data_IF_191458266205
#
_entry.id   IF_191458266205
#
_cell.length_a   1.000
_cell.length_b   1.000
_cell.length_c   1.000
_cell.angle_alpha   90.00
_cell.angle_beta   90.00
_cell.angle_gamma   90.00
#
_symmetry.space_group_name_H-M   'P 1'
#
loop_
_entity.id
_entity.type
_entity.pdbx_description
1 polymer ?
#
# COMPACT_ATOMS: atom_id res chain seq x y z
N UNK A 1 -11.44 10.11 -21.47
CA UNK A 1 -10.44 10.24 -20.15
C UNK A 1 -8.58 9.41 -20.81
N UNK A 2 -8.73 8.94 -21.83
CA UNK A 2 -7.59 8.37 -22.08
C UNK A 2 -6.89 6.90 -21.63
N UNK A 3 -5.68 6.54 -21.66
CA UNK A 3 -5.40 5.58 -21.45
C UNK A 3 -4.83 5.47 -19.73
N UNK A 4 -5.28 5.26 -18.80
CA UNK A 4 -5.12 5.12 -17.43
C UNK A 4 -4.00 3.79 -16.66
N UNK A 5 -3.59 4.30 -15.73
CA UNK A 5 -2.58 2.85 -15.44
C UNK A 5 -3.00 1.93 -15.12
N UNK A 6 -4.70 1.66 -14.89
CA UNK A 6 -5.71 0.08 -14.74
C UNK A 6 -5.76 -0.29 -16.03
N UNK A 7 -5.73 0.43 -16.98
CA UNK A 7 -5.90 0.17 -18.63
C UNK A 7 -4.52 -0.35 -18.80
N UNK A 8 -3.64 -0.50 -18.45
CA UNK A 8 -2.12 -0.47 -19.00
C UNK A 8 -1.61 -2.04 -18.00
N UNK A 9 -2.01 -1.79 -16.99
CA UNK A 9 -2.31 -3.13 -15.88
C UNK A 9 -3.40 -4.31 -16.16
N UNK A 10 -4.31 -4.16 -17.39
CA UNK A 10 -5.56 -4.78 -17.48
C UNK A 10 -4.82 -5.64 -19.38
N UNK A 11 -4.11 -4.42 -20.09
CA UNK A 11 -3.04 -4.96 -20.95
C UNK A 11 -2.14 -5.76 -20.58
N UNK A 12 -1.34 -5.57 -19.74
CA UNK A 12 -0.23 -6.69 -19.33
C UNK A 12 -0.24 -8.00 -18.97
N UNK A 13 -1.73 -8.11 -18.14
CA UNK A 13 -2.38 -9.09 -17.58
C UNK A 13 -3.16 -10.26 -18.61
N UNK A 14 -3.69 -9.09 -19.53
CA UNK A 14 -4.18 -9.99 -21.17
C UNK A 14 -3.43 -10.90 -21.99
N UNK A 15 -2.00 -9.55 -21.75
CA UNK A 15 -0.93 -10.58 -23.91
C UNK A 15 -0.25 -11.34 -22.52
N UNK A 16 -0.32 -11.46 -20.67
CA UNK A 16 1.19 -12.29 -20.21
C UNK A 16 -0.12 -13.94 -20.67
N UNK A 17 -1.47 -13.47 -20.03
CA UNK A 17 -2.36 -14.94 -20.71
C UNK A 17 -2.33 -15.17 -22.11
N UNK A 18 -1.76 -14.21 -23.03
CA UNK A 18 -1.98 -15.01 -24.27
C UNK A 18 -3.50 -14.64 -25.02
N UNK A 19 -4.24 -13.97 -24.59
CA UNK A 19 -5.68 -13.69 -25.31
C UNK A 19 -5.94 -12.49 -25.72
N UNK A 20 -6.95 -12.92 -26.61
CA UNK A 20 -7.24 -11.79 -27.66
C UNK A 20 -7.76 -10.60 -26.81
N UNK A 21 -7.61 -9.30 -27.43
CA UNK A 21 -8.02 -8.14 -26.78
C UNK A 21 -8.84 -7.77 -27.62
N UNK A 22 -10.36 -7.21 -27.27
CA UNK A 22 -11.23 -6.06 -28.09
C UNK A 22 -11.27 -4.97 -27.13
N UNK A 23 -11.39 -3.64 -27.76
CA UNK A 23 -10.96 -2.62 -27.06
C UNK A 23 -12.36 -1.71 -26.93
N UNK A 24 -13.38 -1.48 -26.22
CA UNK A 24 -14.54 -0.46 -26.20
C UNK A 24 -14.18 0.89 -25.54
N UNK A 25 -14.19 1.90 -26.45
CA UNK A 25 -13.69 2.66 -26.41
C UNK A 25 -15.32 3.49 -25.94
N UNK A 26 -15.17 3.82 -24.70
CA UNK A 26 -16.45 4.15 -23.81
C UNK A 26 -16.46 5.48 -23.82
N UNK A 27 -17.99 5.92 -23.95
CA UNK A 27 -18.42 7.51 -23.19
C UNK A 27 -18.11 8.84 -24.78
N UNK A 28 -18.14 8.44 -25.87
CA UNK A 28 -18.09 8.78 -27.14
C UNK A 28 -19.31 9.78 -27.49
N UNK A 29 -20.52 10.18 -25.85
CA UNK A 29 -21.46 10.91 -26.08
C UNK A 29 -21.35 12.11 -25.71
N UNK A 30 -19.36 12.42 -25.05
CA UNK A 30 -19.06 13.49 -24.49
C UNK A 30 -18.95 14.58 -25.18
N UNK A 31 -18.76 15.61 -25.31
CA UNK A 31 -18.37 16.52 -26.76
C UNK A 31 -16.94 16.57 -26.22
N UNK A 32 -16.29 16.30 -25.41
CA UNK A 32 -14.15 15.85 -25.29
C UNK A 32 -14.32 14.60 -25.94
N UNK A 33 -15.20 13.36 -26.29
CA UNK A 33 -14.71 12.56 -26.37
C UNK A 33 -13.33 12.55 -28.34
N UNK A 34 -12.21 11.70 -28.05
CA UNK A 34 -11.65 11.69 -28.96
C UNK A 34 -11.19 10.35 -29.15
N UNK A 35 -12.00 9.65 -30.22
CA UNK A 35 -11.41 8.30 -30.48
C UNK A 35 -10.41 7.95 -30.73
N UNK A 36 -9.68 8.80 -31.79
CA UNK A 36 -8.54 8.78 -32.42
C UNK A 36 -7.41 8.69 -31.54
N UNK A 37 -7.37 9.80 -30.96
CA UNK A 37 -6.34 9.84 -29.85
C UNK A 37 -6.50 8.75 -28.94
N UNK A 38 -7.51 7.75 -28.74
CA UNK A 38 -6.97 6.57 -27.34
C UNK A 38 -6.48 5.54 -28.12
N UNK A 39 -7.35 5.35 -29.25
CA UNK A 39 -6.78 4.52 -30.41
C UNK A 39 -4.96 4.72 -30.56
N UNK A 40 -4.59 6.20 -30.77
CA UNK A 40 -3.03 6.35 -30.97
C UNK A 40 -2.24 5.92 -29.38
N UNK A 41 -3.04 6.53 -28.40
CA UNK A 41 -2.20 5.94 -27.44
C UNK A 41 -2.05 4.57 -27.17
N UNK A 42 -3.30 3.55 -27.13
CA UNK A 42 -2.88 2.40 -27.71
C UNK A 42 -2.08 1.55 -28.14
N UNK A 43 -1.75 2.09 -29.02
CA UNK A 43 -0.49 1.79 -30.17
C UNK A 43 0.79 1.70 -29.36
N UNK A 44 1.06 2.50 -28.37
CA UNK A 44 2.31 2.07 -27.79
C UNK A 44 2.15 1.25 -27.23
N UNK A 45 1.03 0.39 -26.67
CA UNK A 45 1.05 -1.28 -25.80
C UNK A 45 0.32 -2.25 -27.23
N UNK A 46 1.30 -1.90 -28.25
CA UNK A 46 0.97 -2.97 -29.26
C UNK A 46 -0.52 -3.33 -29.48
N UNK A 47 -1.32 -2.20 -29.57
CA UNK A 47 -2.62 -2.27 -29.77
C UNK A 47 -3.10 -2.05 -30.94
N UNK A 48 -2.77 -2.17 -32.42
CA UNK A 48 -3.12 -1.46 -33.26
C UNK A 48 -4.42 -1.66 -34.24
N UNK A 49 -4.91 -0.98 -34.48
CA UNK A 49 -6.24 -1.06 -34.94
C UNK A 49 -6.04 -1.20 -36.14
N UNK A 50 -7.44 -2.13 -36.57
CA UNK A 50 -7.47 -2.84 -37.83
C UNK A 50 -7.60 -1.83 -39.10
N UNK A 51 -8.21 -0.80 -38.62
CA UNK A 51 -8.30 0.50 -39.91
C UNK A 51 -6.67 0.94 -39.82
N UNK A 52 -5.56 0.72 -38.83
CA UNK A 52 -4.64 0.98 -39.51
C UNK A 52 -3.63 -0.20 -39.72
N UNK A 53 -3.96 -1.13 -39.71
CA UNK A 53 -3.38 -2.44 -40.09
C UNK A 53 -3.11 -3.29 -39.23
N UNK A 54 -3.61 -3.13 -37.98
CA UNK A 54 -3.31 -3.94 -36.81
C UNK A 54 -4.24 -5.45 -36.98
N UNK A 55 -4.33 -5.68 -35.81
CA UNK A 55 -5.30 -6.70 -35.25
C UNK A 55 -6.19 -6.46 -34.20
N UNK A 56 -6.31 -5.72 -33.71
CA UNK A 56 -6.99 -5.01 -32.43
C UNK A 56 -8.40 -4.57 -32.83
N UNK A 57 -9.41 -4.71 -32.75
CA UNK A 57 -10.56 -4.60 -33.09
C UNK A 57 -11.12 -3.08 -31.72
N UNK A 58 -11.43 -2.23 -32.69
CA UNK A 58 -11.39 -1.33 -31.30
C UNK A 58 -13.56 -0.83 -31.96
N UNK A 59 -14.44 -0.78 -30.75
CA UNK A 59 -15.73 0.00 -30.75
C UNK A 59 -16.00 0.63 -30.30
N UNK A 60 -16.41 1.63 -31.33
CA UNK A 60 -17.04 3.12 -30.23
C UNK A 60 -17.91 2.41 -29.41
N UNK A 61 -18.18 3.23 -28.22
CA UNK A 61 -19.36 2.87 -27.38
C UNK A 61 -19.81 3.79 -26.73
N UNK A 62 -20.89 3.91 -26.09
CA UNK A 62 -21.72 5.00 -25.00
C UNK A 62 -22.55 4.29 -24.12
N UNK A 63 -22.12 3.54 -23.28
CA UNK A 63 -22.61 2.73 -22.03
C UNK A 63 -23.92 3.60 -21.42
N UNK A 64 -24.11 5.30 -21.54
CA UNK A 64 -25.10 6.14 -21.36
C UNK A 64 -26.30 5.78 -22.11
N UNK A 65 -25.65 6.31 -23.48
CA UNK A 65 -26.47 6.09 -24.67
C UNK A 65 -27.33 4.78 -25.42
N UNK A 66 -26.52 3.73 -25.18
CA UNK A 66 -26.66 2.57 -25.65
C UNK A 66 -26.19 2.36 -27.41
N UNK A 67 -25.51 3.56 -27.36
CA UNK A 67 -24.93 3.56 -28.79
C UNK A 67 -23.47 2.71 -28.76
N UNK A 68 -23.74 1.82 -29.88
CA UNK A 68 -22.21 0.85 -30.46
C UNK A 68 -22.23 -0.56 -29.52
N UNK A 69 -22.75 -0.54 -28.38
CA UNK A 69 -23.15 -1.41 -27.71
C UNK A 69 -23.31 -3.06 -28.14
N UNK A 70 -24.34 -3.42 -29.48
CA UNK A 70 -24.83 -4.16 -30.13
C UNK A 70 -23.59 -4.76 -30.58
N UNK A 71 -22.97 -3.50 -31.83
CA UNK A 71 -21.64 -4.07 -32.43
C UNK A 71 -20.44 -4.17 -31.83
N UNK A 72 -20.29 -4.27 -30.28
CA UNK A 72 -19.49 -4.68 -29.37
C UNK A 72 -19.83 -5.93 -29.22
N UNK A 73 -20.64 -6.30 -28.83
CA UNK A 73 -21.40 -7.84 -28.54
C UNK A 73 -21.72 -8.38 -29.73
N UNK A 74 -21.19 -8.25 -30.88
CA UNK A 74 -21.19 -8.77 -32.37
C UNK A 74 -19.58 -9.08 -32.46
N UNK A 75 -18.94 -8.26 -32.27
CA UNK A 75 -17.47 -8.64 -32.53
C UNK A 75 -17.19 -9.73 -31.07
N UNK A 76 -17.26 -9.36 -29.85
CA UNK A 76 -17.26 -10.45 -29.11
C UNK A 76 -17.49 -11.88 -29.75
N UNK A 77 -18.49 -11.84 -29.75
CA UNK A 77 -19.29 -13.25 -30.52
C UNK A 77 -18.30 -13.67 -31.73
N UNK A 78 -17.94 -13.08 -32.74
CA UNK A 78 -16.77 -13.20 -33.86
C UNK A 78 -15.21 -13.70 -33.04
N UNK A 79 -14.88 -12.94 -32.60
CA UNK A 79 -13.68 -13.41 -31.89
C UNK A 79 -14.25 -14.66 -30.92
N UNK A 80 -14.97 -14.85 -30.65
CA UNK A 80 -14.83 -15.98 -30.04
C UNK A 80 -15.07 -17.32 -30.85
N UNK A 81 -16.24 -17.24 -31.80
CA UNK A 81 -15.87 -18.07 -33.03
C UNK A 81 -14.84 -18.39 -33.40
N UNK A 82 -13.60 -17.64 -33.90
CA UNK A 82 -12.68 -17.51 -34.94
C UNK A 82 -11.81 -18.29 -33.85
N UNK A 83 -12.05 -18.29 -32.33
CA UNK A 83 -11.25 -19.28 -31.32
C UNK A 83 -11.88 -20.72 -31.54
N UNK A 84 -12.98 -21.08 -31.92
CA UNK A 84 -13.48 -22.43 -32.19
C UNK A 84 -13.78 -22.44 -29.89
N UNK A 85 -13.56 -22.11 -29.07
CA UNK A 85 -13.42 -22.69 -27.28
C UNK A 85 -14.87 -23.83 -27.51
N UNK A 86 -13.85 -24.90 -27.15
CA UNK A 86 -14.51 -26.18 -26.34
C UNK A 86 -14.42 -26.73 -25.32
N UNK A 87 -15.20 -26.93 -24.79
CA UNK A 87 -15.52 -27.69 -23.57
C UNK A 87 -16.28 -29.23 -23.29
N UNK A 88 -16.15 -30.42 -22.64
CA UNK A 88 -16.30 -31.48 -22.78
C UNK A 88 -17.45 -31.33 -21.20
N UNK A 89 -18.70 -31.31 -21.32
CA UNK A 89 -19.93 -31.09 -20.15
C UNK A 89 -19.54 -32.34 -19.71
N UNK A 90 -19.34 -33.71 -20.24
CA UNK A 90 -19.44 -34.90 -19.63
C UNK A 90 -18.61 -35.51 -19.22
N UNK A 91 -17.84 -34.79 -17.76
CA UNK A 91 -17.05 -35.21 -17.35
C UNK A 91 -17.05 -34.37 -15.69
N UNK A 92 -16.20 -34.44 -14.68
CA UNK A 92 -16.58 -33.66 -13.47
C UNK A 92 -16.26 -32.64 -13.27
N UNK A 93 -17.05 -31.55 -12.95
CA UNK A 93 -16.37 -30.00 -12.69
C UNK A 93 -15.23 -29.99 -12.58
N UNK A 94 -14.73 -28.63 -13.37
CA UNK A 94 -13.61 -27.76 -12.73
C UNK A 94 -13.37 -26.48 -13.26
N UNK A 95 -13.02 -25.89 -12.88
CA UNK A 95 -12.77 -24.32 -12.73
C UNK A 95 -12.36 -23.25 -11.79
N UNK A 96 -12.80 -22.41 -12.11
CA UNK A 96 -12.04 -21.04 -11.59
C UNK A 96 -13.06 -20.62 -10.30
N UNK A 97 -12.57 -20.04 -9.08
CA UNK A 97 -13.03 -19.22 -8.20
C UNK A 97 -12.85 -17.38 -8.67
N UNK A 98 -14.27 -17.07 -8.87
CA UNK A 98 -13.75 -15.35 -9.16
C UNK A 98 -14.01 -14.83 -8.19
N UNK A 99 -14.82 -14.85 -7.19
CA UNK A 99 -15.03 -14.40 -5.84
C UNK A 99 -15.28 -15.11 -4.58
N UNK A 100 -15.13 -14.73 -3.91
CA UNK A 100 -15.40 -15.59 -2.09
C UNK A 100 -16.19 -14.41 -0.92
N UNK A 101 -16.91 -14.66 -0.28
CA UNK A 101 -17.07 -14.16 0.91
C UNK A 101 -17.81 -14.79 1.64
N UNK A 102 -17.93 -14.19 3.13
CA UNK A 102 -18.77 -14.46 4.27
C UNK A 102 -19.82 -13.93 4.41
N UNK A 103 -21.15 -14.91 3.76
CA UNK A 103 -22.35 -14.04 4.46
C UNK A 103 -22.77 -14.30 5.83
N UNK A 104 -23.45 -13.76 6.80
CA UNK A 104 -23.69 -13.44 7.80
C UNK A 104 -25.04 -14.78 8.14
N UNK A 105 -25.75 -15.23 6.90
CA UNK A 105 -27.16 -16.23 7.05
C UNK A 105 -26.52 -17.43 6.59
N UNK A 106 -25.70 -17.43 5.37
CA UNK A 106 -25.32 -17.88 4.50
C UNK A 106 -23.95 -19.33 4.80
N UNK A 107 -23.06 -18.43 5.40
CA UNK A 107 -22.25 -19.00 5.46
C UNK A 107 -20.85 -18.68 4.49
N UNK A 108 -19.86 -19.67 4.25
CA UNK A 108 -18.83 -19.67 3.29
C UNK A 108 -19.73 -19.28 1.62
N UNK A 109 -19.36 -18.70 0.72
CA UNK A 109 -19.87 -18.26 -0.54
C UNK A 109 -18.91 -17.68 -1.35
N UNK A 110 -19.19 -18.44 -2.41
CA UNK A 110 -17.74 -18.55 -3.41
C UNK A 110 -19.17 -18.26 -4.93
N UNK A 111 -18.45 -17.69 -5.67
CA UNK A 111 -18.91 -17.20 -6.92
C UNK A 111 -17.82 -17.91 -7.64
N UNK A 112 -18.03 -18.94 -8.64
CA UNK A 112 -17.27 -20.02 -9.36
C UNK A 112 -17.68 -19.53 -10.75
N UNK A 113 -16.29 -19.77 -11.96
CA UNK A 113 -16.33 -20.20 -13.18
C UNK A 113 -16.38 -21.52 -13.79
N UNK A 114 -17.59 -22.36 -14.03
CA UNK A 114 -17.20 -23.80 -14.62
C UNK A 114 -16.45 -23.51 -15.71
N UNK A 115 -15.27 -24.17 -15.82
CA UNK A 115 -14.27 -24.48 -17.00
C UNK A 115 -14.91 -25.46 -17.73
N UNK A 116 -14.68 -26.63 -17.07
CA UNK A 116 -14.75 -28.20 -17.98
C UNK A 116 -15.45 -28.85 -17.29
N UNK A 117 -16.42 -29.77 -17.23
CA UNK A 117 -17.30 -30.67 -16.85
C UNK A 117 -19.14 -30.05 -16.50
N UNK A 118 -19.77 -30.68 -15.57
CA UNK A 118 -21.18 -30.24 -15.25
C UNK A 118 -20.99 -30.32 -13.65
N UNK A 119 -21.24 -28.97 -12.98
CA UNK A 119 -21.71 -29.24 -11.66
C UNK A 119 -23.06 -29.44 -11.21
N UNK A 120 -22.98 -29.97 -10.34
CA UNK A 120 -24.77 -30.23 -9.55
C UNK A 120 -24.79 -30.19 -8.45
N UNK A 121 -26.01 -29.76 -7.61
CA UNK A 121 -26.09 -29.53 -6.36
C UNK A 121 -25.96 -30.67 -5.76
N UNK A 122 -25.02 -31.24 -4.45
CA UNK A 122 -24.62 -32.26 -4.27
C UNK A 122 -23.73 -32.94 -4.51
N UNK A 123 -22.99 -32.11 -5.27
CA UNK A 123 -21.61 -32.67 -5.53
C UNK A 123 -20.64 -32.24 -4.40
N UNK A 124 -19.43 -33.10 -4.39
CA UNK A 124 -18.37 -33.03 -3.53
C UNK A 124 -17.44 -31.90 -4.45
N UNK A 125 -17.02 -30.82 -3.38
CA UNK A 125 -15.91 -29.82 -4.11
C UNK A 125 -15.01 -29.61 -3.38
N UNK A 126 -13.73 -29.38 -3.39
CA UNK A 126 -12.64 -29.04 -3.32
C UNK A 126 -11.82 -27.64 -4.00
N UNK A 127 -11.43 -26.65 -3.15
CA UNK A 127 -10.90 -25.17 -3.94
C UNK A 127 -10.07 -24.82 -2.79
N UNK A 128 -8.93 -24.61 -3.25
CA UNK A 128 -7.86 -24.26 -2.61
C UNK A 128 -7.58 -25.38 -1.29
N UNK A 129 -7.33 -24.71 -0.25
CA UNK A 129 -7.45 -25.00 1.37
C UNK A 129 -8.44 -25.20 1.54
N UNK A 130 -10.22 -25.09 1.37
CA UNK A 130 -11.61 -25.80 1.47
C UNK A 130 -11.60 -26.56 0.83
N UNK A 131 -12.76 -27.28 1.35
CA UNK A 131 -13.66 -28.55 0.85
C UNK A 131 -15.27 -28.77 1.05
N UNK A 132 -16.09 -28.92 0.84
CA UNK A 132 -17.24 -29.19 0.86
C UNK A 132 -18.33 -29.75 -0.08
N UNK A 133 -19.61 -29.37 0.47
CA UNK A 133 -20.53 -30.05 -0.34
C UNK A 133 -21.41 -29.01 -1.05
N UNK A 134 -21.87 -29.41 -2.46
CA UNK A 134 -22.35 -28.32 -3.11
C UNK A 134 -24.02 -28.35 -2.40
N UNK A 135 -24.73 -27.00 -1.36
CA UNK A 135 -26.10 -27.44 -0.94
C UNK A 135 -26.75 -26.73 -1.95
N UNK A 136 -26.60 -25.49 -2.79
CA UNK A 136 -27.06 -24.58 -3.39
C UNK A 136 -26.54 -23.66 -4.39
N UNK A 137 -27.17 -23.94 -5.51
CA UNK A 137 -26.11 -22.96 -7.04
C UNK A 137 -27.36 -21.85 -7.25
N UNK A 138 -26.67 -20.76 -7.11
CA UNK A 138 -27.47 -19.14 -7.45
C UNK A 138 -26.95 -19.23 -8.83
N UNK A 139 -27.86 -18.62 -10.09
CA UNK A 139 -26.95 -17.93 -11.31
C UNK A 139 -27.03 -15.97 -10.92
N UNK A 140 -26.55 -15.47 -12.12
CA UNK A 140 -26.17 -14.23 -12.58
C UNK A 140 -27.62 -13.59 -12.07
N UNK A 141 -28.80 -14.33 -12.18
CA UNK A 141 -29.81 -13.50 -11.73
C UNK A 141 -31.02 -13.69 -10.72
N UNK A 142 -29.77 -14.31 -9.52
CA UNK A 142 -30.57 -14.90 -8.42
C UNK A 142 -31.09 -15.79 -8.23
N UNK A 143 -31.30 -16.68 -8.89
CA UNK A 143 -32.07 -17.94 -9.36
C UNK A 143 -31.53 -19.55 -8.58
N UNK A 144 -32.39 -20.27 -8.10
CA UNK A 144 -31.50 -21.08 -7.92
C UNK A 144 -32.31 -22.30 -9.37
N UNK A 145 -30.85 -22.99 -9.37
CA UNK A 145 -29.99 -23.79 -10.75
C UNK A 145 -29.97 -25.45 -9.83
N UNK A 146 -29.89 -26.27 -10.88
CA UNK A 146 -29.69 -28.00 -10.21
C UNK A 146 -28.17 -28.28 -10.28
N UNK A 147 -27.89 -27.39 -11.54
CA UNK A 147 -26.36 -27.82 -13.00
C UNK A 147 -25.71 -26.64 -13.17
N UNK A 148 -24.92 -26.43 -13.24
CA UNK A 148 -24.19 -25.86 -14.16
C UNK A 148 -22.91 -26.08 -15.08
N UNK A 149 -22.74 -26.02 -16.17
CA UNK A 149 -21.81 -26.75 -17.55
C UNK A 149 -20.92 -25.32 -17.55
N UNK A 150 -20.08 -25.83 -18.52
CA UNK A 150 -18.73 -25.03 -19.15
C UNK A 150 -19.39 -23.54 -19.10
N UNK A 151 -18.61 -22.67 -19.42
CA UNK A 151 -19.22 -21.25 -19.16
C UNK A 151 -20.04 -20.29 -18.47
N UNK A 152 -20.37 -21.20 -17.30
CA UNK A 152 -21.35 -21.03 -16.48
C UNK A 152 -20.66 -20.17 -15.18
N UNK A 153 -20.86 -18.88 -14.49
CA UNK A 153 -20.98 -18.95 -13.79
C UNK A 153 -21.93 -18.39 -12.54
N UNK A 154 -21.73 -19.18 -11.41
CA UNK A 154 -22.41 -19.77 -10.82
C UNK A 154 -22.62 -19.04 -8.87
N UNK A 155 -22.89 -18.47 -8.02
CA UNK A 155 -22.62 -18.60 -6.79
C UNK A 155 -22.92 -20.17 -6.15
N UNK A 156 -21.65 -20.51 -4.98
CA UNK A 156 -22.22 -21.95 -4.73
C UNK A 156 -22.20 -21.36 -2.83
N UNK A 157 -23.04 -22.46 -2.16
CA UNK A 157 -23.03 -22.23 -0.82
C UNK A 157 -22.65 -23.96 -0.69
N UNK A 158 -22.02 -24.07 0.55
CA UNK A 158 -21.68 -25.47 1.35
C UNK A 158 -20.08 -25.63 1.17
N UNK A 159 -19.37 -24.79 1.46
CA UNK A 159 -17.75 -24.51 1.86
C UNK A 159 -17.74 -24.82 2.98
N UNK A 160 -16.23 -25.26 3.28
CA UNK A 160 -15.66 -25.31 5.00
C UNK A 160 -15.49 -24.22 5.26
N UNK A 161 -14.73 -22.96 4.68
CA UNK A 161 -14.00 -21.96 4.93
C UNK A 161 -14.23 -20.69 3.47
N UNK A 162 -14.12 -20.08 3.59
CA UNK A 162 -13.66 -19.16 2.13
C UNK A 162 -12.79 -19.20 1.12
N UNK A 163 -12.78 -19.66 0.22
CA UNK A 163 -11.79 -20.11 -0.88
C UNK A 163 -10.72 -18.15 -0.82
N UNK A 164 -9.84 -18.74 -1.68
CA UNK A 164 -8.96 -17.51 -2.46
C UNK A 164 -9.65 -16.80 -3.99
N UNK A 165 -9.71 -15.90 -4.35
CA UNK A 165 -10.08 -15.29 -5.70
C UNK A 165 -9.26 -16.11 -7.02
N UNK A 166 -9.25 -16.64 -7.42
CA UNK A 166 -8.04 -17.30 -8.51
C UNK A 166 -7.75 -18.96 -8.33
N UNK A 167 -8.52 -19.55 -7.39
CA UNK A 167 -8.06 -20.96 -6.68
C UNK A 167 -8.73 -21.67 -8.10
N UNK A 168 -8.36 -22.68 -7.93
CA UNK A 168 -8.94 -23.83 -8.87
C UNK A 168 -9.95 -24.66 -8.10
N UNK A 169 -11.18 -24.87 -8.61
CA UNK A 169 -11.82 -26.02 -7.91
C UNK A 169 -11.94 -27.41 -8.84
N UNK A 170 -12.27 -28.37 -8.00
CA UNK A 170 -12.51 -29.49 -8.40
C UNK A 170 -13.87 -30.54 -7.87
N UNK A 171 -14.33 -31.28 -8.59
CA UNK A 171 -15.51 -31.66 -8.29
C UNK A 171 -15.10 -33.40 -7.97
N UNK A 172 -14.34 -34.05 -6.97
CA UNK A 172 -13.89 -35.32 -6.87
C UNK A 172 -15.12 -36.26 -6.32
N UNK A 173 -15.18 -37.08 -6.18
CA UNK A 173 -16.35 -38.42 -6.04
C UNK A 173 -16.41 -38.10 -4.95
N UNK A 174 -15.96 -38.40 -3.55
CA UNK A 174 -16.23 -38.43 -2.58
C UNK A 174 -15.35 -37.69 -1.39
N UNK A 175 -16.34 -37.60 -0.57
CA UNK A 175 -16.35 -36.47 0.58
C UNK A 175 -14.48 -36.28 1.27
N UNK A 176 -13.91 -37.94 1.29
CA UNK A 176 -12.62 -37.91 1.33
C UNK A 176 -11.53 -37.40 0.70
N UNK A 177 -12.02 -37.76 -0.80
CA UNK A 177 -11.34 -37.25 -1.88
C UNK A 177 -10.57 -35.41 -1.68
N UNK A 178 -11.94 -35.30 -1.72
CA UNK A 178 -11.88 -33.44 -1.82
C UNK A 178 -11.19 -32.85 -0.31
N UNK A 179 -11.65 -33.82 1.06
CA UNK A 179 -10.70 -33.00 2.14
C UNK A 179 -9.15 -33.70 1.78
N UNK A 180 -8.58 -34.48 1.20
CA UNK A 180 -7.22 -35.01 1.23
C UNK A 180 -7.27 -33.90 -0.20
N UNK A 181 -7.60 -33.69 -0.86
CA UNK A 181 -7.18 -32.27 -2.08
C UNK A 181 -6.71 -31.45 -1.45
N UNK A 182 -7.60 -30.85 -0.55
CA UNK A 182 -7.66 -29.44 0.67
C UNK A 182 -6.30 -29.42 1.56
N UNK A 183 -6.10 -30.65 2.06
CA UNK A 183 -5.48 -31.04 3.09
C UNK A 183 -3.40 -31.07 2.37
N UNK A 184 -3.38 -31.56 0.95
CA UNK A 184 -2.56 -31.57 0.11
C UNK A 184 -2.19 -30.14 -0.10
N UNK A 185 -3.38 -29.58 -0.57
CA UNK A 185 -2.77 -27.88 -1.18
C UNK A 185 -2.59 -27.32 0.21
N UNK A 186 -2.68 -27.26 1.21
CA UNK A 186 -2.29 -26.75 2.64
C UNK A 186 -1.12 -26.86 3.33
N UNK A 187 -0.77 -28.26 2.77
CA UNK A 187 1.08 -29.13 2.61
C UNK A 187 1.84 -28.58 2.02
N UNK A 188 1.34 -28.93 0.63
CA UNK A 188 1.89 -27.44 -0.25
C UNK A 188 2.38 -26.40 -0.48
N UNK A 189 1.68 -25.16 0.64
CA UNK A 189 1.69 -24.08 0.79
C UNK A 189 2.47 -23.58 1.71
N UNK A 190 2.45 -24.83 2.62
CA UNK A 190 3.60 -24.96 4.11
C UNK A 190 4.44 -24.82 3.49
N UNK A 191 4.82 -25.82 2.64
CA UNK A 191 6.44 -26.47 2.33
C UNK A 191 7.12 -24.89 1.33
N UNK A 192 6.52 -24.93 0.43
CA UNK A 192 6.87 -23.53 -0.34
C UNK A 192 6.71 -21.81 0.37
N UNK A 193 6.39 -21.86 1.58
CA UNK A 193 6.58 -20.95 2.29
C UNK A 193 8.19 -21.08 3.07
N UNK A 194 8.04 -22.49 3.56
CA UNK A 194 9.29 -22.71 4.38
C UNK A 194 10.21 -22.84 3.14
N UNK A 195 10.39 -23.09 2.22
CA UNK A 195 11.16 -22.84 1.16
C UNK A 195 11.62 -21.55 0.52
N UNK A 196 11.15 -20.77 0.54
CA UNK A 196 10.79 -19.30 0.27
C UNK A 196 11.90 -18.65 1.68
N UNK A 197 11.16 -19.33 2.73
CA UNK A 197 11.49 -18.05 4.10
C UNK A 197 12.97 -18.80 3.80
N UNK A 198 13.81 -19.87 3.86
CA UNK A 198 15.15 -20.73 4.05
C UNK A 198 16.05 -19.69 2.85
N UNK A 199 15.74 -19.38 1.47
CA UNK A 199 15.92 -18.81 0.51
C UNK A 199 16.81 -17.53 0.64
N UNK A 200 15.74 -16.62 1.51
CA UNK A 200 15.94 -15.24 2.07
C UNK A 200 16.68 -15.16 3.69
N UNK A 201 17.57 -15.87 4.36
CA UNK A 201 18.26 -15.96 5.25
C UNK A 201 19.69 -16.39 5.09
N UNK A 202 20.08 -15.10 4.22
CA UNK A 202 21.72 -14.69 3.99
C UNK A 202 21.98 -14.59 5.46
N UNK A 203 23.46 -14.80 5.37
CA UNK A 203 24.34 -13.95 7.01
C UNK A 203 24.46 -12.75 6.65
N UNK A 204 24.45 -12.07 5.50
CA UNK A 204 24.29 -10.67 4.57
C UNK A 204 22.82 -10.00 5.44
N UNK A 205 22.04 -10.62 5.84
CA UNK A 205 20.43 -10.43 5.36
C UNK A 205 20.61 -10.28 7.01
N UNK A 206 21.13 -11.00 7.60
CA UNK A 206 20.89 -10.92 9.33
C UNK A 206 21.75 -9.57 9.50
N UNK A 207 22.41 -9.41 9.13
CA UNK A 207 23.97 -7.95 9.58
C UNK A 207 23.10 -6.83 8.85
N UNK A 208 22.30 -7.32 7.78
CA UNK A 208 21.33 -5.51 7.27
C UNK A 208 19.99 -5.88 8.69
N UNK A 209 19.47 -6.78 9.34
CA UNK A 209 18.50 -6.57 9.88
C UNK A 209 19.16 -5.35 11.36
N UNK A 210 20.76 -6.18 11.22
CA UNK A 210 20.82 -5.57 12.96
C UNK A 210 21.34 -4.36 12.59
N UNK A 211 22.14 -4.01 11.51
CA UNK A 211 22.02 -2.99 10.79
C UNK A 211 20.52 -1.94 11.14
N UNK A 212 19.69 -2.38 10.25
CA UNK A 212 17.99 -2.10 10.37
C UNK A 212 17.28 -1.19 11.99
N UNK A 213 18.17 -1.72 13.18
CA UNK A 213 17.88 -1.33 14.17
C UNK A 213 17.34 0.22 14.05
N UNK A 214 16.94 0.70 13.24
CA UNK A 214 16.06 2.29 13.39
C UNK A 214 14.46 2.20 12.46
N UNK A 215 14.50 1.08 11.38
CA UNK A 215 13.39 0.45 10.87
C UNK A 215 12.04 0.70 11.75
N UNK A 216 11.37 1.22 11.51
CA UNK A 216 10.12 1.64 12.19
C UNK A 216 9.00 0.69 11.73
N UNK A 217 7.90 -0.30 12.51
CA UNK A 217 7.08 -1.21 11.76
C UNK A 217 5.74 -0.38 12.03
N UNK A 218 5.22 -0.23 11.06
CA UNK A 218 3.66 0.08 11.15
C UNK A 218 2.42 -1.31 10.78
N UNK A 219 2.06 -2.01 12.00
CA UNK A 219 1.36 -3.59 12.37
C UNK A 219 0.28 -3.12 11.42
N UNK A 220 -0.57 -3.60 10.74
CA UNK A 220 -1.95 -3.18 10.15
C UNK A 220 -2.70 -4.85 10.24
N UNK A 221 -4.05 -4.80 10.88
CA UNK A 221 -5.24 -5.61 10.23
C UNK A 221 -5.98 -5.28 9.47
N UNK A 222 -5.86 -6.20 8.03
CA UNK A 222 -6.70 -5.40 7.37
C UNK A 222 -8.17 -6.73 7.32
N UNK A 223 -9.52 -6.01 7.08
CA UNK A 223 -11.13 -6.74 7.09
C UNK A 223 -11.70 -6.25 5.60
N UNK A 224 -12.15 -7.25 5.02
CA UNK A 224 -12.98 -6.40 3.91
C UNK A 224 -14.32 -7.58 3.43
N UNK A 225 -14.53 -7.09 2.69
CA UNK A 225 -16.65 -7.91 2.40
C UNK A 225 -16.04 -8.93 1.51
N UNK A 226 -15.02 -8.82 0.94
CA UNK A 226 -15.05 -9.64 -0.31
C UNK A 226 -13.01 -10.08 -0.34
N UNK A 227 -12.94 -11.59 -0.72
CA UNK A 227 -11.25 -11.83 -0.60
C UNK A 227 -10.24 -10.84 -1.77
N UNK A 228 -11.17 -10.78 -2.72
CA UNK A 228 -10.60 -9.77 -3.72
C UNK A 228 -10.16 -8.71 -2.76
N UNK A 229 -11.44 -7.73 -2.18
CA UNK A 229 -10.99 -6.65 -1.81
C UNK A 229 -9.32 -6.81 -0.69
N UNK A 230 -9.33 -7.95 0.30
CA UNK A 230 -8.58 -7.90 1.73
C UNK A 230 -7.14 -8.13 0.61
N UNK A 231 -6.85 -8.64 -0.52
CA UNK A 231 -6.20 -8.67 -1.18
C UNK A 231 -5.65 -7.44 -1.69
N UNK A 232 -6.32 -6.77 -2.36
CA UNK A 232 -6.38 -5.27 -2.86
C UNK A 232 -5.22 -4.39 -2.27
N UNK A 233 -6.58 -4.55 -0.74
CA UNK A 233 -5.68 -3.45 0.36
C UNK A 233 -4.66 -3.95 0.88
N UNK A 234 -4.50 -5.33 0.98
CA UNK A 234 -3.07 -5.65 1.39
C UNK A 234 -2.00 -5.11 0.51
N UNK A 235 -2.04 -5.70 -0.97
CA UNK A 235 -1.18 -5.51 -1.69
C UNK A 235 -0.63 -3.80 -1.66
N UNK A 236 -1.97 -2.90 -1.94
CA UNK A 236 -1.22 -1.66 -2.25
C UNK A 236 -0.92 -0.93 -0.54
N UNK A 237 -1.60 -1.36 0.28
CA UNK A 237 -0.99 -0.96 1.68
C UNK A 237 0.79 -1.53 2.41
N UNK A 238 0.91 -2.51 1.47
CA UNK A 238 2.17 -3.02 1.58
C UNK A 238 3.35 -2.28 0.76
N UNK A 239 3.02 -2.11 -0.30
CA UNK A 239 3.62 -1.25 -1.48
C UNK A 239 3.83 -0.03 -1.00
N UNK A 240 3.33 0.46 0.47
CA UNK A 240 3.80 1.66 0.37
C UNK A 240 5.19 1.58 1.89
N UNK A 241 5.64 0.86 2.09
CA UNK A 241 7.07 0.63 2.30
C UNK A 241 8.24 1.10 2.24
N UNK A 242 8.81 2.18 2.80
CA UNK A 242 10.04 2.79 2.10
C UNK A 242 10.92 2.39 3.36
N UNK A 243 12.44 2.53 2.56
CA UNK A 243 13.39 2.48 4.14
C UNK A 243 13.38 3.15 5.67
N UNK A 244 12.49 3.65 5.77
CA UNK A 244 12.06 4.47 7.40
C UNK A 244 10.86 3.26 7.76
N UNK A 245 10.26 2.82 7.36
CA UNK A 245 8.79 2.50 7.76
C UNK A 245 8.66 1.33 7.43
N UNK A 246 8.36 0.09 7.69
CA UNK A 246 7.75 -1.37 6.87
C UNK A 246 6.52 -1.06 7.29
N UNK A 247 5.08 -1.05 6.40
CA UNK A 247 3.97 -2.17 6.30
C UNK A 247 3.66 -2.84 6.52
N UNK A 248 3.16 -3.91 7.61
CA UNK A 248 3.58 -5.29 8.13
C UNK A 248 1.88 -5.63 8.01
N UNK A 249 1.26 -6.20 7.24
CA UNK A 249 -0.32 -6.72 7.73
C UNK A 249 0.06 -8.14 8.41
N UNK A 250 -0.04 -8.20 9.52
CA UNK A 250 -0.01 -9.29 10.59
C UNK A 250 -1.12 -10.33 10.35
N UNK A 251 -2.32 -9.42 10.26
CA UNK A 251 -3.91 -10.48 9.72
C UNK A 251 -4.46 -9.78 8.87
N UNK A 252 -4.74 -10.77 7.98
CA UNK A 252 -6.29 -10.44 6.73
C UNK A 252 -7.24 -11.36 6.73
N UNK A 253 -8.56 -10.90 6.33
CA UNK A 253 -9.25 -11.94 6.62
C UNK A 253 -10.65 -11.12 6.10
N UNK A 254 -12.07 -11.90 5.79
CA UNK A 254 -13.28 -11.68 5.19
C UNK A 254 -13.74 -11.38 6.20
N UNK A 255 -15.04 -10.47 5.84
CA UNK A 255 -16.25 -10.28 7.32
C UNK A 255 -16.19 -9.08 7.74
N UNK A 256 -17.13 -9.37 8.66
CA UNK A 256 -17.32 -7.99 9.72
C UNK A 256 -15.95 -8.15 10.37
N UNK A 257 -15.49 -7.28 11.30
CA UNK A 257 -14.51 -6.62 12.50
C UNK A 257 -15.29 -7.26 13.53
N UNK A 258 -14.28 -8.44 14.12
CA UNK A 258 -14.75 -9.07 15.18
C UNK A 258 -14.09 -8.84 16.97
N UNK A 259 -14.17 -9.39 18.00
CA UNK A 259 -13.78 -9.24 19.18
C UNK A 259 -11.93 -9.82 18.62
N UNK A 260 -11.91 -10.70 17.92
CA UNK A 260 -10.85 -11.52 18.39
C UNK A 260 -9.68 -10.44 17.26
N UNK A 261 -9.97 -10.27 16.44
CA UNK A 261 -9.58 -8.74 15.61
C UNK A 261 -8.80 -7.50 16.19
N UNK A 262 -9.90 -7.03 17.15
CA UNK A 262 -9.61 -6.02 18.08
C UNK A 262 -8.78 -6.89 19.10
N UNK A 263 -8.69 -7.98 19.82
CA UNK A 263 -7.72 -7.88 20.81
C UNK A 263 -6.45 -8.37 19.94
N UNK A 264 -6.66 -9.38 18.93
CA UNK A 264 -4.72 -8.80 18.29
C UNK A 264 -4.53 -7.67 17.96
N UNK A 265 -5.13 -6.74 17.42
CA UNK A 265 -4.66 -5.37 16.81
C UNK A 265 -4.23 -4.46 18.36
N UNK A 266 -4.86 -4.80 19.62
CA UNK A 266 -4.46 -3.95 20.80
C UNK A 266 -2.86 -5.37 21.17
N UNK A 267 -2.96 -6.76 21.22
CA UNK A 267 -1.71 -6.76 21.45
C UNK A 267 -0.62 -6.98 20.74
N UNK A 268 -0.42 -6.50 19.52
CA UNK A 268 0.62 -6.30 18.46
C UNK A 268 0.34 -4.10 18.12
N UNK A 269 0.08 -3.70 18.96
CA UNK A 269 -0.26 -2.29 18.86
C UNK A 269 -0.76 -2.07 17.11
N UNK A 270 -1.48 -2.44 16.43
CA UNK A 270 -1.71 -2.68 15.36
C UNK A 270 -2.81 -1.92 14.87
N UNK A 271 -3.05 -0.88 13.63
CA UNK A 271 -4.26 -0.34 13.28
C UNK A 271 -5.01 -1.59 12.98
N UNK A 272 -6.46 -1.06 12.46
CA UNK A 272 -7.50 -2.19 12.04
C UNK A 272 -7.95 -1.57 10.84
N UNK A 273 -8.01 -1.68 9.72
CA UNK A 273 -8.74 -0.95 8.55
C UNK A 273 -9.49 -2.06 8.07
N UNK A 274 -10.53 -1.88 8.11
CA UNK A 274 -11.95 -1.91 7.44
C UNK A 274 -12.65 -1.76 6.16
N UNK A 275 -12.44 -2.47 5.10
CA UNK A 275 -12.60 -2.33 3.57
C UNK A 275 -14.25 -2.58 3.28
N UNK A 276 -15.22 -1.29 3.34
CA UNK A 276 -16.88 -1.98 2.81
C UNK A 276 -17.46 -2.87 3.90
N UNK A 277 -16.26 -2.60 5.38
CA UNK A 277 -17.66 -3.58 6.87
C UNK A 277 -17.31 -2.69 7.67
N UNK A 278 -18.01 -3.70 8.56
CA UNK A 278 -18.16 -2.37 9.75
C UNK A 278 -17.92 -3.35 11.03
N UNK A 279 -17.43 -2.80 12.45
CA UNK A 279 -17.29 -4.09 13.49
C UNK A 279 -18.79 -4.09 13.51
N UNK A 280 -18.54 -5.33 14.54
CA UNK A 280 -19.51 -6.04 15.55
C UNK A 280 -19.74 -5.05 16.53
N UNK A 281 -20.93 -4.92 17.71
CA UNK A 281 -21.00 -4.10 18.62
C UNK A 281 -20.03 -4.27 19.68
N UNK A 282 -19.27 -6.06 19.67
CA UNK A 282 -18.66 -6.65 21.02
C UNK A 282 -17.41 -6.05 20.15
N UNK A 283 -17.15 -5.72 19.19
CA UNK A 283 -15.68 -5.52 18.58
C UNK A 283 -15.75 -3.78 18.61
N UNK A 284 -16.87 -3.01 18.58
CA UNK A 284 -16.67 -1.47 18.73
C UNK A 284 -16.51 -0.99 20.20
N UNK A 285 -17.24 -1.78 21.08
CA UNK A 285 -17.12 -1.95 22.50
C UNK A 285 -15.23 -1.73 23.28
N UNK A 286 -14.93 -3.12 22.54
CA UNK A 286 -13.33 -3.66 22.74
C UNK A 286 -12.52 -2.48 22.64
N UNK A 287 -12.60 -1.90 21.05
CA UNK A 287 -12.10 -1.13 20.32
C UNK A 287 -11.86 0.39 21.21
N UNK A 288 -12.92 1.00 21.83
CA UNK A 288 -12.86 2.01 22.58
C UNK A 288 -12.33 1.89 23.74
N UNK A 289 -12.14 0.55 24.25
CA UNK A 289 -11.96 0.14 25.99
C UNK A 289 -10.31 0.21 25.92
N UNK A 290 -10.15 -0.69 24.66
CA UNK A 290 -8.43 -0.65 24.30
C UNK A 290 -7.84 0.01 23.69
N UNK A 291 -8.49 1.66 23.27
CA UNK A 291 -8.13 2.17 22.57
C UNK A 291 -7.07 2.42 21.45
N UNK A 292 -8.17 1.07 20.84
CA UNK A 292 -7.32 0.84 19.31
C UNK A 292 -8.06 1.96 18.46
N UNK A 293 -6.82 1.92 16.97
CA UNK A 293 -7.44 2.29 15.68
C UNK A 293 -8.35 2.02 15.47
N UNK A 294 -9.00 2.28 14.43
CA UNK A 294 -10.19 1.37 14.05
C UNK A 294 -10.66 2.27 13.08
N UNK A 295 -10.24 2.32 11.56
CA UNK A 295 -10.86 3.21 10.26
C UNK A 295 -11.62 2.17 9.80
N UNK A 296 -12.57 2.79 8.75
CA UNK A 296 -13.43 2.57 7.82
C UNK A 296 -13.36 3.21 6.31
N UNK A 297 -12.95 2.02 5.56
CA UNK A 297 -13.10 2.98 4.06
C UNK A 297 -13.98 2.45 3.36
N UNK A 298 -14.04 3.10 2.46
CA UNK A 298 -15.15 2.79 0.82
C UNK A 298 -14.10 3.12 -0.07
N UNK A 299 -12.95 3.55 -0.08
CA UNK A 299 -12.42 3.89 -1.18
C UNK A 299 -11.08 3.69 -0.76
N UNK A 300 -10.59 2.72 -1.95
CA UNK A 300 -8.88 2.36 -1.24
C UNK A 300 -8.16 3.50 -1.28
N UNK A 301 -7.95 4.45 -1.98
CA UNK A 301 -7.45 5.80 -1.87
C UNK A 301 -6.97 6.29 -0.31
N UNK A 302 -8.29 6.50 0.03
CA UNK A 302 -8.34 7.42 1.35
C UNK A 302 -7.77 6.60 2.58
N UNK A 303 -7.79 4.93 2.14
CA UNK A 303 -6.75 4.31 3.10
C UNK A 303 -5.28 4.33 3.14
N UNK A 304 -4.62 4.27 1.54
CA UNK A 304 -3.71 4.99 1.75
C UNK A 304 -2.70 5.78 1.84
N UNK A 305 -3.47 7.56 1.50
CA UNK A 305 -3.11 8.42 2.10
C UNK A 305 -3.99 8.47 3.45
N UNK A 306 -4.11 7.85 4.07
CA UNK A 306 -3.99 7.93 6.13
C UNK A 306 -2.75 7.19 6.53
N UNK A 307 -2.67 5.97 5.27
CA UNK A 307 -1.75 5.37 5.88
C UNK A 307 -0.35 5.92 6.02
N UNK A 308 -0.15 6.72 4.45
CA UNK A 308 0.80 7.44 4.06
C UNK A 308 0.91 8.38 5.29
N UNK A 309 0.12 8.85 5.44
CA UNK A 309 0.07 10.17 6.65
C UNK A 309 0.47 9.65 7.53
N UNK A 310 -0.10 8.50 8.34
CA UNK A 310 0.41 7.64 9.69
C UNK A 310 2.09 7.25 9.58
N UNK A 311 2.34 7.14 8.42
CA UNK A 311 4.05 6.72 8.48
C UNK A 311 5.00 7.92 8.54
N UNK A 312 4.27 9.06 8.01
CA UNK A 312 5.05 10.43 7.73
C UNK A 312 5.30 10.87 9.36
N UNK A 313 4.00 10.61 9.93
CA UNK A 313 4.03 10.82 11.43
C UNK A 313 5.15 10.51 12.68
N UNK A 314 5.02 8.92 11.97
CA UNK A 314 6.39 7.96 12.81
C UNK A 314 7.59 8.05 12.67
N UNK A 315 7.98 9.25 11.69
CA UNK A 315 9.46 9.64 11.26
C UNK A 315 9.70 10.27 12.42
N UNK A 316 11.30 10.67 12.71
CA UNK A 316 11.71 11.21 13.30
C UNK A 316 12.00 12.66 12.69
N UNK A 317 11.81 13.64 13.47
CA UNK A 317 11.89 14.94 12.52
C UNK A 317 13.20 15.23 11.75
N UNK A 318 13.72 15.55 10.47
CA UNK A 318 14.87 15.86 10.27
C UNK A 318 15.29 17.48 10.37
N UNK A 319 16.34 17.53 10.77
CA UNK A 319 16.96 18.64 11.54
C UNK A 319 18.01 18.83 10.51
N UNK A 320 18.21 20.59 9.71
CA UNK A 320 18.99 20.87 8.94
C UNK A 320 19.69 21.94 9.49
N UNK A 321 20.78 22.21 9.17
CA UNK A 321 21.65 23.31 10.29
C UNK A 321 21.40 24.33 9.11
N UNK A 322 20.90 25.78 9.71
CA UNK A 322 20.85 26.73 9.47
C UNK A 322 21.44 27.66 9.39
N UNK A 323 22.46 28.37 8.61
CA UNK A 323 23.45 29.47 9.40
C UNK A 323 22.50 30.93 9.42
N UNK A 324 22.04 30.88 10.61
CA UNK A 324 21.35 32.70 11.36
C UNK A 324 22.55 33.78 11.34
N UNK A 325 24.06 33.70 10.91
CA UNK A 325 24.80 35.18 11.41
C UNK A 325 25.80 34.70 11.40
N UNK A 326 26.75 35.71 10.51
CA UNK A 326 28.20 35.86 10.88
C UNK A 326 29.14 36.86 12.37
N UNK A 327 29.54 36.74 12.41
CA UNK A 327 30.07 37.35 13.71
C UNK A 327 31.55 37.41 13.75
N UNK A 328 32.09 38.50 13.87
CA UNK A 328 33.81 38.97 14.05
C UNK A 328 33.89 39.10 15.78
N UNK A 329 35.29 38.56 16.11
CA UNK A 329 36.07 38.48 17.11
C UNK A 329 36.85 39.58 17.68
N UNK A 330 36.28 40.84 17.86
CA UNK A 330 37.21 42.17 17.95
C UNK A 330 37.59 42.26 19.14
N UNK A 331 37.20 42.00 20.39
CA UNK A 331 38.36 41.90 22.11
C UNK A 331 38.15 40.55 22.46
N UNK A 332 39.15 40.16 23.40
CA UNK A 332 38.57 39.00 24.53
C UNK A 332 38.85 39.31 25.74
N UNK A 333 38.14 38.94 26.72
CA UNK A 333 38.27 39.17 28.30
C UNK A 333 38.34 37.80 29.01
N UNK A 334 39.29 37.83 29.52
CA UNK A 334 39.33 36.72 30.69
C UNK A 334 38.59 36.79 32.13
N UNK A 335 37.83 36.10 32.15
CA UNK A 335 36.63 35.98 33.30
C UNK A 335 37.33 34.86 33.93
N UNK A 336 37.69 34.72 35.68
CA UNK A 336 38.13 33.67 35.95
C UNK A 336 36.97 32.70 36.89
N UNK A 337 35.81 32.95 36.73
CA UNK A 337 34.88 31.83 36.32
C UNK A 337 33.94 31.37 35.53
N UNK A 338 34.17 32.48 33.96
CA UNK A 338 33.35 32.03 33.16
C UNK A 338 33.90 31.49 31.99
N UNK A 339 35.17 31.74 31.80
CA UNK A 339 36.03 31.29 30.54
C UNK A 339 36.80 32.66 30.29
N UNK A 340 36.32 32.88 28.58
CA UNK A 340 37.51 33.78 27.68
C UNK A 340 35.76 33.71 26.73
N UNK A 341 35.72 35.36 27.23
CA UNK A 341 34.10 36.16 27.04
C UNK A 341 34.89 37.02 25.49
N UNK A 342 34.08 36.35 24.51
CA UNK A 342 34.35 36.76 23.23
C UNK A 342 33.38 37.80 23.04
N UNK A 343 34.10 39.26 23.29
CA UNK A 343 33.79 40.55 22.56
C UNK A 343 33.28 40.99 21.37
N UNK A 344 32.64 40.47 20.35
CA UNK A 344 32.20 40.30 19.25
C UNK A 344 31.03 41.31 18.81
N UNK A 345 31.35 41.35 17.50
CA UNK A 345 30.46 41.80 16.48
C UNK A 345 29.31 41.51 15.22
N UNK A 346 28.32 41.81 15.27
CA UNK A 346 27.53 40.93 14.50
C UNK A 346 27.29 41.35 13.41
N UNK A 347 27.96 41.09 11.85
CA UNK A 347 28.24 41.49 10.56
C UNK A 347 27.45 41.20 9.85
N UNK A 348 26.39 40.13 9.64
CA UNK A 348 25.04 39.78 9.83
C UNK A 348 24.54 39.03 10.04
N UNK A 349 23.15 38.93 9.96
CA UNK A 349 22.02 38.06 10.31
C UNK A 349 21.43 38.66 11.77
N UNK A 350 21.78 36.81 12.85
CA UNK A 350 21.43 37.57 13.99
C UNK A 350 22.09 36.27 15.02
N UNK A 351 22.47 36.58 16.11
CA UNK A 351 22.59 35.23 17.14
C UNK A 351 22.03 34.99 18.29
N UNK A 352 21.79 33.99 18.24
CA UNK A 352 21.20 33.51 19.45
C UNK A 352 21.63 32.88 20.26
N UNK A 353 21.31 32.86 22.21
CA UNK A 353 21.54 32.17 22.88
C UNK A 353 21.48 30.55 22.47
N UNK A 354 20.66 29.92 22.01
CA UNK A 354 20.75 28.57 21.71
C UNK A 354 21.16 28.28 20.74
N UNK A 355 21.72 29.12 19.74
CA UNK A 355 22.57 28.61 18.87
C UNK A 355 24.24 27.68 18.73
N UNK A 356 24.81 27.02 17.97
CA UNK A 356 25.72 26.58 18.46
C UNK A 356 26.83 27.79 16.75
N UNK A 357 27.87 27.70 17.01
CA UNK A 357 28.69 28.76 16.27
C UNK A 357 29.89 27.94 16.02
N UNK A 358 30.04 27.90 14.79
CA UNK A 358 31.70 27.68 13.93
C UNK A 358 32.30 28.70 14.04
N UNK A 359 33.34 28.47 14.97
CA UNK A 359 34.88 29.24 14.87
C UNK A 359 35.84 29.33 14.11
N UNK A 360 36.29 30.10 13.06
CA UNK A 360 37.11 29.69 11.94
C UNK A 360 38.51 30.85 12.30
N UNK A 361 39.67 30.49 12.19
CA UNK A 361 41.03 31.52 12.23
C UNK A 361 41.64 31.30 10.98
N UNK A 362 41.68 32.44 9.86
CA UNK A 362 41.75 31.81 8.82
C UNK A 362 40.93 31.25 7.97
N UNK A 363 41.50 29.94 7.44
CA UNK A 363 41.10 29.14 6.68
C UNK A 363 40.47 27.71 7.88
N UNK A 364 40.92 27.54 8.93
CA UNK A 364 40.95 26.59 9.97
C UNK A 364 39.67 26.51 11.08
N UNK A 365 39.07 26.04 10.65
CA UNK A 365 38.04 25.34 11.91
C UNK A 365 38.45 25.24 12.89
N UNK A 366 38.52 25.48 14.07
CA UNK A 366 39.35 25.61 15.78
C UNK A 366 37.70 25.49 16.58
N UNK A 367 36.87 25.52 16.60
CA UNK A 367 35.74 25.03 17.38
C UNK A 367 34.63 24.95 16.57
N UNK A 368 33.75 24.03 17.12
CA UNK A 368 32.34 24.05 16.11
C UNK A 368 30.96 23.14 17.75
N UNK A 369 30.86 24.29 18.36
CA UNK A 369 29.31 23.97 19.22
C UNK A 369 28.52 24.95 19.58
N UNK A 370 28.21 24.53 20.96
CA UNK A 370 27.10 25.49 21.67
C UNK A 370 27.41 26.58 22.28
N UNK A 371 26.78 28.03 21.96
CA UNK A 371 27.32 29.30 23.33
C UNK A 371 26.59 29.01 23.91
N UNK A 372 27.45 29.05 24.91
CA UNK A 372 27.32 28.77 26.43
C UNK A 372 26.75 30.15 27.45
N UNK A 373 26.97 31.14 26.92
CA UNK A 373 26.05 32.42 27.37
C UNK A 373 25.99 33.70 26.33
N UNK A 374 24.88 34.46 26.00
CA UNK A 374 25.04 35.68 24.94
C UNK A 374 24.78 36.97 25.94
N UNK A 375 25.16 38.10 26.19
CA UNK A 375 25.29 38.98 26.74
C UNK A 375 25.48 40.09 26.12
N UNK A 376 24.65 41.59 26.24
CA UNK A 376 25.08 42.52 25.98
C UNK A 376 25.44 43.89 26.76
N UNK A 377 26.32 44.55 26.86
CA UNK A 377 26.89 44.86 28.07
C UNK A 377 27.26 43.95 29.04
N UNK A 378 25.95 44.11 30.19
CA UNK A 378 26.23 43.59 31.20
C UNK A 378 25.22 42.82 31.61
N UNK A 379 24.28 42.68 30.57
CA UNK A 379 23.02 42.64 30.58
C UNK A 379 22.89 40.33 29.60
N UNK A 380 21.90 39.54 30.30
CA UNK A 380 21.70 38.27 29.88
C UNK A 380 20.85 38.63 28.71
N UNK A 381 20.86 38.50 26.98
CA UNK A 381 20.01 38.71 26.26
C UNK A 381 19.69 37.59 25.34
N UNK A 382 18.73 37.24 24.68
CA UNK A 382 18.18 36.24 24.08
C UNK A 382 18.26 35.82 22.20
N UNK A 383 18.81 37.75 21.75
CA UNK A 383 18.88 37.29 20.77
C UNK A 383 19.73 38.92 20.57
N UNK A 384 20.88 38.91 19.50
CA UNK A 384 21.26 40.06 18.96
C UNK A 384 21.62 40.18 17.51
N UNK A 385 21.11 40.99 16.71
CA UNK A 385 21.01 41.20 15.54
C UNK A 385 22.12 42.04 15.04
N UNK A 386 22.23 42.00 13.48
CA UNK A 386 23.42 42.34 12.75
C UNK A 386 23.74 44.05 13.02
N UNK A 387 24.77 44.72 13.17
CA UNK A 387 25.49 46.21 13.67
C UNK A 387 25.51 46.07 15.42
N UNK A 388 25.13 45.86 16.20
CA UNK A 388 25.14 45.22 17.25
C UNK A 388 26.45 44.36 17.73
N UNK A 389 27.03 45.05 18.94
CA UNK A 389 27.59 44.07 20.23
C UNK A 389 27.47 43.42 20.74
N UNK A 390 28.22 41.99 21.05
CA UNK A 390 28.04 41.30 21.85
C UNK A 390 28.97 40.70 22.70
N UNK A 391 28.61 40.29 24.04
CA UNK A 391 29.83 39.22 24.76
C UNK A 391 29.10 37.67 24.24
N UNK A 392 30.17 37.02 23.93
CA UNK A 392 29.56 35.37 23.84
C UNK A 392 30.59 34.80 24.19
N UNK A 393 30.52 33.77 24.81
CA UNK A 393 31.12 32.52 25.73
C UNK A 393 30.49 31.54 25.30
N UNK A 394 31.83 30.36 24.39
CA UNK A 394 31.55 29.23 24.15
C UNK A 394 31.64 28.41 25.47
N UNK A 395 30.76 27.10 25.10
CA UNK A 395 30.76 25.97 26.37
C UNK A 395 31.95 25.30 25.66
N UNK A 396 33.30 24.84 26.89
CA UNK A 396 34.58 24.49 27.25
C UNK A 396 35.52 24.70 25.90
N UNK A 397 35.43 26.03 25.29
CA UNK A 397 36.48 26.18 24.62
C UNK A 397 37.21 27.99 25.46
N UNK A 398 38.18 27.96 25.26
CA UNK A 398 39.02 29.24 25.93
C UNK A 398 39.95 29.83 24.94
N UNK A 399 40.42 29.47 23.55
CA UNK A 399 41.82 29.86 22.83
C UNK A 399 40.56 30.98 21.83
N UNK A 400 39.63 31.43 21.82
CA UNK A 400 39.21 32.41 21.46
C UNK A 400 40.12 33.78 21.04
N UNK A 401 40.40 34.49 19.66
CA UNK A 401 41.22 35.34 19.62
C UNK A 401 40.67 36.65 18.73
N UNK A 402 41.15 37.64 18.99
CA UNK A 402 40.87 38.58 17.95
C UNK A 402 41.11 38.51 16.53
N UNK A 403 40.20 38.65 16.28
CA UNK A 403 40.33 38.44 14.18
C UNK A 403 39.28 37.08 14.30
N UNK A 404 39.28 36.12 15.03
CA UNK A 404 38.49 35.04 14.79
C UNK A 404 36.77 34.99 13.73
N UNK A 405 36.60 34.14 12.88
CA UNK A 405 35.21 34.61 12.60
C UNK A 405 34.44 33.27 13.33
N UNK A 406 33.04 33.53 13.61
CA UNK A 406 31.97 32.68 13.93
C UNK A 406 31.11 32.99 13.35
N UNK A 407 30.72 31.34 12.86
CA UNK A 407 29.39 31.20 11.97
C UNK A 407 28.47 31.04 12.84
N UNK A 408 27.57 31.64 13.32
CA UNK A 408 26.26 30.89 13.57
C UNK A 408 25.40 30.01 13.41
N UNK A 409 24.41 29.09 13.49
CA UNK A 409 23.75 28.03 12.98
C UNK A 409 22.51 27.60 14.06
N UNK A 410 21.53 27.59 13.36
CA UNK A 410 21.11 26.54 14.71
C UNK A 410 19.89 25.08 13.75
N UNK A 411 19.72 24.35 14.25
CA UNK A 411 18.88 23.06 13.75
C UNK A 411 17.64 23.52 13.79
N UNK A 412 17.38 23.86 12.14
CA UNK A 412 15.42 23.71 12.08
C UNK A 412 15.04 22.40 11.63
N UNK A 413 13.80 22.11 12.16
CA UNK A 413 12.86 21.26 11.80
C UNK A 413 12.62 21.16 10.28
N UNK A 414 12.46 20.38 9.47
CA UNK A 414 12.18 20.42 7.71
C UNK A 414 11.36 19.96 8.00
N UNK A 415 9.79 20.42 7.02
CA UNK A 415 8.82 19.63 7.43
C UNK A 415 8.98 18.76 6.14
N UNK A 416 8.77 17.12 6.40
CA UNK A 416 8.33 15.95 5.77
C UNK A 416 6.85 15.81 4.56
#
# INVERSE_FOLDING_TARGET
DGVMPQTVEAINHAKAAGIDIVVAVNKIDKPSANVERVKQELTEYDLIAEDWGGSTIFCPVSAHTGEGIDNLLEMLLLTAEMRELKANPNRKARGLVIEAKLDKGRGPVATILVQKGTLHVGDFIAVGPCHGKVRAMIDDKGRRINEAGPSTPVEIIGLNDVPNAGDIFISPKTDKEAKTFAETFIAEGKNRLVEETKSKMSLEDLFSQIQAGNLKELDIIVKADVQGSVEAVKQSLVKLSNDEVIVKVIHAGVGAINESDVILASASNAIIIGFNVRPDNQARDIAERENVDLRLYRVIYQAIEDVEAAMKGMLDPKYEEKVIGTVEVRQTYKASVIGTIAGSYVLDGMVTKNSSVRVTRGDDLIYDGPIASLKRFKDDVKEVKAGYECGIVLEKFNDIKEGDMMEVYTMVEIPR
#
